data_IF_856664777139
#
_entry.id   IF_856664777139
#
_cell.length_a   1.000
_cell.length_b   1.000
_cell.length_c   1.000
_cell.angle_alpha   90.00
_cell.angle_beta   90.00
_cell.angle_gamma   90.00
#
_symmetry.space_group_name_H-M   'P 1'
#
loop_
_entity.id
_entity.type
_entity.pdbx_description
1 polymer ?
#
# COMPACT_ATOMS: atom_id res chain seq x y z
N UNK A 1 -10.58 -1.20 -17.61
CA UNK A 1 -11.25 -1.79 -16.39
C UNK A 1 -10.87 -0.71 -15.13
N UNK A 2 -11.39 -0.70 -14.03
CA UNK A 2 -11.12 -0.41 -12.86
C UNK A 2 -10.22 -0.82 -12.08
N UNK A 3 -8.77 -0.80 -11.61
CA UNK A 3 -7.41 -1.08 -10.97
C UNK A 3 -8.23 -1.41 -9.03
N UNK A 4 -7.71 -2.46 -9.03
CA UNK A 4 -7.65 -2.73 -7.32
C UNK A 4 -6.43 -1.95 -7.53
N UNK A 5 -6.16 -2.19 -6.08
CA UNK A 5 -4.78 -1.60 -5.45
C UNK A 5 -4.19 -2.21 -4.18
N UNK A 6 -3.09 -3.11 -3.93
CA UNK A 6 -2.61 -3.56 -3.16
C UNK A 6 -1.32 -2.37 -2.59
N UNK A 7 -1.04 -2.81 -1.13
CA UNK A 7 -0.08 -2.08 -0.41
C UNK A 7 1.44 -3.11 -0.09
N UNK A 8 2.45 -2.68 -0.43
CA UNK A 8 3.55 -3.45 0.38
C UNK A 8 4.76 -2.41 0.97
N UNK A 9 5.43 -2.69 1.82
CA UNK A 9 6.52 -2.07 2.79
C UNK A 9 7.86 -2.79 2.49
N UNK A 10 8.83 -2.47 1.81
CA UNK A 10 9.93 -2.89 1.36
C UNK A 10 10.24 -3.94 0.41
N UNK A 11 8.18 -4.20 -0.17
CA UNK A 11 8.19 -5.14 -0.68
C UNK A 11 7.96 -6.63 -0.51
N UNK A 12 7.60 -6.33 0.79
CA UNK A 12 6.89 -7.04 1.37
C UNK A 12 5.41 -7.09 2.05
N UNK A 13 4.47 -7.72 2.48
CA UNK A 13 3.48 -7.37 3.07
C UNK A 13 3.08 -6.96 4.34
N UNK A 14 2.16 -5.73 3.97
CA UNK A 14 2.41 -4.81 5.58
C UNK A 14 1.31 -5.33 6.51
N UNK A 15 2.31 -5.30 7.80
CA UNK A 15 1.34 -5.69 8.70
C UNK A 15 0.44 -4.73 9.13
N UNK A 16 -0.81 -4.67 9.19
CA UNK A 16 -2.16 -4.37 9.18
C UNK A 16 -2.44 -3.31 11.12
N UNK A 17 -1.33 -3.99 11.64
CA UNK A 17 -1.27 -3.43 13.36
C UNK A 17 -1.47 -1.68 13.38
N UNK A 18 -1.88 -0.86 13.84
CA UNK A 18 -2.23 0.16 13.71
C UNK A 18 -2.27 1.12 11.93
N UNK A 19 -2.54 0.45 10.97
CA UNK A 19 -2.81 0.19 9.94
C UNK A 19 -3.87 -0.01 9.31
N UNK A 20 -4.67 1.14 8.46
CA UNK A 20 -5.65 1.06 8.02
C UNK A 20 -6.27 1.07 6.01
N UNK A 21 -6.54 0.67 5.22
CA UNK A 21 -7.01 0.67 4.23
C UNK A 21 -8.54 1.26 4.23
N UNK A 22 -8.44 2.57 3.34
CA UNK A 22 -9.73 3.54 2.98
C UNK A 22 -9.90 3.74 1.91
N UNK A 23 -11.19 4.06 1.27
CA UNK A 23 -10.98 4.44 -0.29
C UNK A 23 -10.88 2.91 -1.40
N UNK A 24 -11.67 1.80 -0.82
CA UNK A 24 -11.19 1.04 -1.74
C UNK A 24 -9.78 0.66 -1.87
N UNK A 25 -9.05 0.70 -0.55
CA UNK A 25 -8.10 0.28 -0.78
C UNK A 25 -6.98 1.29 -1.46
N UNK A 26 -7.23 2.68 -2.21
CA UNK A 26 -6.32 3.62 -2.30
C UNK A 26 -5.99 4.17 -1.62
N UNK A 27 -6.22 3.94 -0.20
CA UNK A 27 -5.41 5.47 0.92
C UNK A 27 -4.94 4.37 1.69
N UNK A 28 -3.82 4.20 1.96
CA UNK A 28 -3.28 3.30 3.38
C UNK A 28 -3.01 4.62 4.56
N UNK A 29 -3.48 4.42 5.53
CA UNK A 29 -3.69 5.03 6.80
C UNK A 29 -3.00 4.50 7.84
N UNK A 30 -1.97 5.34 8.29
CA UNK A 30 -1.17 4.49 9.87
C UNK A 30 -1.61 5.45 10.70
N UNK A 31 -1.67 4.96 11.56
CA UNK A 31 -2.23 5.73 12.89
C UNK A 31 -0.99 5.38 13.54
N UNK A 32 -0.98 6.23 14.91
CA UNK A 32 0.36 6.48 16.04
C UNK A 32 1.54 5.82 15.26
N UNK A 33 2.20 6.92 14.31
CA UNK A 33 3.52 6.38 13.93
C UNK A 33 4.89 6.17 14.92
N UNK A 34 5.23 4.78 14.59
CA UNK A 34 6.92 4.44 15.14
C UNK A 34 7.61 4.75 14.21
N UNK A 35 8.96 4.25 14.47
CA UNK A 35 10.25 3.79 13.93
C UNK A 35 9.76 2.54 12.81
N UNK A 36 9.33 1.50 13.50
CA UNK A 36 8.86 0.39 12.59
C UNK A 36 7.82 0.54 11.49
N UNK A 37 7.34 2.04 11.17
CA UNK A 37 6.97 2.44 9.89
C UNK A 37 7.63 2.99 8.75
N UNK A 38 9.07 3.28 9.31
CA UNK A 38 9.76 3.47 8.12
C UNK A 38 10.23 3.08 7.30
N UNK A 39 9.76 2.92 5.91
CA UNK A 39 10.57 2.54 4.89
C UNK A 39 9.93 2.72 3.34
N UNK A 40 10.33 1.82 2.77
CA UNK A 40 9.91 2.20 1.10
C UNK A 40 7.87 1.37 1.03
N UNK A 41 6.68 2.42 0.79
CA UNK A 41 5.80 1.66 0.47
C UNK A 41 5.60 1.46 -1.01
N UNK A 42 5.38 0.48 -1.45
CA UNK A 42 4.99 0.50 -2.56
C UNK A 42 3.15 0.38 -3.10
N UNK A 43 2.72 1.08 -3.70
CA UNK A 43 0.98 0.58 -4.23
C UNK A 43 1.61 0.02 -5.64
N UNK A 44 0.26 -0.99 -5.81
CA UNK A 44 0.28 -1.87 -6.94
C UNK A 44 -0.97 -1.83 -7.62
N UNK A 45 -1.18 -0.90 -8.31
CA UNK A 45 -2.46 -0.92 -9.17
C UNK A 45 -2.80 -1.99 -10.50
N UNK A 46 -3.35 -2.86 -10.14
CA UNK A 46 -3.74 -3.89 -11.08
C UNK A 46 -5.01 -4.40 -11.70
N UNK A 47 -5.21 -4.72 -13.02
CA UNK A 47 -6.39 -4.85 -13.17
C UNK A 47 -6.18 -5.96 -14.46
N UNK A 48 -7.36 -6.47 -15.62
CA UNK A 48 -7.36 -7.70 -16.37
C UNK A 48 -6.05 -7.20 -17.16
N UNK A 49 -5.69 -6.26 -17.58
CA UNK A 49 -4.87 -5.70 -18.87
C UNK A 49 -3.34 -5.47 -18.45
N UNK A 50 -3.26 -5.57 -17.18
CA UNK A 50 -2.01 -5.31 -16.54
C UNK A 50 -1.66 -5.01 -15.15
N UNK A 51 -0.20 -4.86 -14.62
CA UNK A 51 -0.24 -4.02 -12.97
C UNK A 51 0.83 -3.00 -13.38
N UNK A 52 1.06 -2.04 -12.87
CA UNK A 52 1.80 -1.15 -12.37
C UNK A 52 2.40 -0.71 -11.36
N UNK A 53 3.30 -0.28 -10.33
CA UNK A 53 3.85 -0.37 -9.62
C UNK A 53 4.75 0.91 -9.06
N UNK A 54 3.97 1.56 -8.15
CA UNK A 54 4.64 3.49 -7.22
C UNK A 54 5.10 3.09 -6.19
N UNK A 55 6.79 3.46 -6.14
CA UNK A 55 7.52 3.43 -5.18
C UNK A 55 7.12 4.99 -4.41
N UNK A 56 6.51 4.91 -2.95
CA UNK A 56 6.54 5.96 -2.34
C UNK A 56 7.71 5.88 -0.86
N UNK A 57 8.29 6.76 -1.48
CA UNK A 57 9.58 7.61 -0.45
C UNK A 57 9.74 8.40 0.20
#
# INVERSE_FOLDING_TARGET
PTPSIKWTKDWEEISMTGKKLENFNKTLRIKNISMDDGGDYICTASNRMGSLDHVIT
#
